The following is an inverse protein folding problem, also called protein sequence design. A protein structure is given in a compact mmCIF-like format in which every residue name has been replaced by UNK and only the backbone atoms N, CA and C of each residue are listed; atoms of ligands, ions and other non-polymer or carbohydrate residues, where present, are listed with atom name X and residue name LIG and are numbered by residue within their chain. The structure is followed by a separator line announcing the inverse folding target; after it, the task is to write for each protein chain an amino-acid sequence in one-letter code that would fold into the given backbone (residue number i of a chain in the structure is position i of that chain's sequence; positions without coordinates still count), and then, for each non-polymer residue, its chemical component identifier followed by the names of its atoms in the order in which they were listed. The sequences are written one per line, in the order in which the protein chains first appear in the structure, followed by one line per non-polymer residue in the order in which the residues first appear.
data_IF_610176414732
#
_entry.id   IF_610176414732
#
_cell.length_a   1.000
_cell.length_b   1.000
_cell.length_c   1.000
_cell.angle_alpha   90.00
_cell.angle_beta   90.00
_cell.angle_gamma   90.00
#
_symmetry.space_group_name_H-M   'P 1'
#
loop_
_entity.id
_entity.type
_entity.pdbx_description
1 polymer ?
#
# COMPACT_ATOMS: atom_id res chain seq x y z
N UNK A 1 16.59 3.93 17.70
CA UNK A 1 16.08 3.06 16.45
C UNK A 1 16.15 3.29 14.91
N UNK A 2 16.53 3.21 14.14
CA UNK A 2 16.50 4.04 13.03
C UNK A 2 15.58 3.85 12.73
N UNK A 3 14.46 4.76 11.78
CA UNK A 3 13.17 4.60 11.58
C UNK A 3 13.48 3.91 9.62
N UNK A 4 12.61 2.69 8.95
CA UNK A 4 12.88 2.86 7.47
C UNK A 4 13.36 3.67 6.84
N UNK A 5 12.77 4.76 7.03
CA UNK A 5 12.80 6.50 6.33
C UNK A 5 14.65 6.76 6.84
N UNK A 6 15.08 6.64 7.77
CA UNK A 6 16.65 6.91 7.86
C UNK A 6 17.81 5.98 7.46
N UNK A 7 17.15 4.12 7.05
CA UNK A 7 18.00 3.50 7.27
C UNK A 7 17.80 3.69 4.99
N UNK A 8 16.50 4.05 4.75
CA UNK A 8 16.12 4.21 3.19
C UNK A 8 17.14 5.41 2.73
N UNK A 9 17.13 6.73 3.60
CA UNK A 9 17.91 7.99 3.94
C UNK A 9 19.05 7.41 3.83
N UNK A 10 19.96 6.48 4.33
CA UNK A 10 21.46 6.47 4.71
C UNK A 10 21.81 5.38 4.15
N UNK A 11 20.99 4.75 2.68
CA UNK A 11 21.41 3.95 1.95
C UNK A 11 21.39 4.74 0.51
N UNK A 12 20.96 5.83 0.88
CA UNK A 12 20.57 7.01 -0.18
C UNK A 12 20.34 7.01 -1.64
N UNK A 13 20.08 5.96 -2.29
CA UNK A 13 20.07 5.63 -3.83
C UNK A 13 19.02 4.62 -4.13
N UNK A 14 18.01 4.31 -3.19
CA UNK A 14 16.71 4.08 -3.64
C UNK A 14 15.85 5.62 -3.46
N UNK A 15 15.53 6.35 -4.34
CA UNK A 15 14.41 7.31 -4.29
C UNK A 15 13.22 6.66 -3.83
N UNK A 16 12.92 7.33 -2.71
CA UNK A 16 11.36 7.40 -1.99
C UNK A 16 9.98 7.07 -3.28
N UNK A 17 10.38 7.88 -4.52
CA UNK A 17 9.65 7.73 -5.30
C UNK A 17 9.80 6.37 -6.26
N UNK A 18 10.62 5.82 -6.08
CA UNK A 18 11.14 4.50 -6.93
C UNK A 18 11.00 3.19 -5.88
N UNK A 19 10.61 3.27 -4.86
CA UNK A 19 10.18 2.41 -3.98
C UNK A 19 8.03 2.23 -4.01
N UNK A 20 7.69 3.55 -4.15
CA UNK A 20 6.16 3.81 -4.10
C UNK A 20 5.92 3.75 -5.71
N UNK A 21 6.17 3.85 -6.67
CA UNK A 21 5.94 3.65 -8.21
C UNK A 21 5.50 2.39 -8.55
N UNK A 22 6.16 1.10 -7.66
CA UNK A 22 6.39 -0.19 -8.14
C UNK A 22 5.39 -0.81 -7.26
N UNK A 23 4.12 -1.15 -7.46
CA UNK A 23 3.88 -2.18 -6.13
C UNK A 23 4.89 -3.33 -5.82
N UNK A 24 5.45 -3.39 -4.77
CA UNK A 24 6.58 -4.50 -3.95
C UNK A 24 6.22 -5.06 -3.18
N UNK A 25 6.64 -6.42 -3.24
CA UNK A 25 6.59 -6.97 -2.16
C UNK A 25 7.82 -7.02 -1.30
N UNK A 26 7.21 -7.94 -0.34
CA UNK A 26 8.41 -7.31 0.71
C UNK A 26 9.73 -7.87 0.64
N UNK A 27 9.55 -9.53 -0.52
CA UNK A 27 10.93 -9.59 -0.74
C UNK A 27 11.65 -8.68 -1.82
N UNK A 28 10.90 -8.25 -2.54
CA UNK A 28 11.81 -7.18 -4.20
C UNK A 28 12.05 -6.01 -3.36
N UNK A 29 11.26 -5.50 -1.72
CA UNK A 29 11.98 -4.22 -1.44
C UNK A 29 13.75 -4.31 -0.29
N UNK A 30 13.67 -5.97 -0.35
CA UNK A 30 14.82 -6.42 0.39
C UNK A 30 15.63 -7.02 -0.66
N UNK A 31 15.23 -7.28 -2.11
CA UNK A 31 16.16 -6.80 -2.99
C UNK A 31 17.04 -5.77 -3.80
N UNK A 32 15.85 -5.06 -3.86
CA UNK A 32 16.74 -3.53 -3.81
C UNK A 32 17.45 -3.01 -2.93
N UNK A 33 16.84 -3.04 -1.26
CA UNK A 33 17.85 -2.85 0.23
C UNK A 33 18.83 -3.32 -0.40
N UNK A 34 19.63 -4.62 -0.82
CA UNK A 34 20.62 -5.11 -0.72
C UNK A 34 21.37 -4.54 -1.50
N UNK A 35 21.07 -4.35 -3.00
CA UNK A 35 22.16 -3.16 -4.06
C UNK A 35 22.46 -2.44 -3.32
N UNK A 36 22.35 -1.76 -1.92
CA UNK A 36 22.95 -0.75 -1.41
C UNK A 36 23.39 -0.80 -0.57
N UNK A 37 22.87 -1.78 0.66
CA UNK A 37 23.54 -2.50 2.22
C UNK A 37 23.60 -4.23 1.50
N UNK A 38 24.67 -4.79 0.94
CA UNK A 38 24.77 -6.02 1.08
C UNK A 38 24.22 -6.68 2.81
N UNK A 39 24.00 -5.77 3.36
CA UNK A 39 24.41 -6.64 5.12
C UNK A 39 22.60 -6.48 5.00
N UNK A 40 21.89 -5.84 4.29
CA UNK A 40 20.47 -6.28 4.66
C UNK A 40 19.52 -7.06 5.20
N UNK A 41 19.12 -7.02 6.23
CA UNK A 41 18.38 -8.26 6.88
C UNK A 41 16.86 -8.67 6.25
N UNK A 42 15.96 -9.41 6.42
CA UNK A 42 14.17 -9.61 6.15
C UNK A 42 13.93 -8.77 7.01
N UNK A 43 14.37 -9.19 8.03
CA UNK A 43 13.76 -8.49 9.74
C UNK A 43 13.48 -7.09 10.14
N UNK A 44 14.41 -6.21 9.23
CA UNK A 44 14.51 -5.02 9.60
C UNK A 44 13.47 -4.37 8.36
N UNK A 45 13.34 -5.33 7.20
CA UNK A 45 12.30 -4.70 6.22
C UNK A 45 11.20 -5.02 6.68
N UNK A 46 11.30 -6.36 7.21
CA UNK A 46 9.74 -6.30 8.19
C UNK A 46 8.96 -5.62 9.10
N UNK A 47 10.04 -5.06 9.73
CA UNK A 47 9.12 -4.05 11.07
C UNK A 47 9.63 -2.35 10.58
N UNK A 48 10.30 -2.21 9.44
CA UNK A 48 10.16 -1.28 8.77
C UNK A 48 8.63 -0.94 7.68
N UNK A 49 8.50 -1.75 7.21
CA UNK A 49 6.86 -2.27 6.45
C UNK A 49 5.79 -1.78 7.50
N UNK A 50 5.83 -2.74 8.58
CA UNK A 50 5.04 -2.49 9.46
C UNK A 50 4.63 -1.23 9.95
N UNK A 51 5.81 -0.61 10.54
CA UNK A 51 5.78 0.72 11.18
C UNK A 51 5.18 1.43 9.92
N UNK A 52 5.44 1.67 8.77
CA UNK A 52 4.82 2.22 7.66
C UNK A 52 3.37 2.06 7.60
N UNK A 53 2.51 1.03 7.47
CA UNK A 53 1.39 0.35 7.56
C UNK A 53 0.68 1.13 9.06
N UNK A 54 1.18 0.93 10.07
CA UNK A 54 0.73 1.83 11.06
C UNK A 54 0.74 3.19 11.33
N UNK A 55 1.41 4.06 10.23
CA UNK A 55 1.59 5.28 10.27
C UNK A 55 0.23 5.27 9.22
N UNK A 56 0.16 4.49 8.58
CA UNK A 56 -0.88 4.93 7.57
C UNK A 56 -0.32 5.27 6.05
N UNK A 57 0.87 5.22 6.01
CA UNK A 57 1.94 5.77 4.63
C UNK A 57 1.15 4.77 3.60
N UNK A 58 1.34 3.59 3.81
CA UNK A 58 1.62 2.46 2.96
C UNK A 58 0.49 1.15 3.03
N UNK A 59 -0.13 0.86 2.71
CA UNK A 59 -0.94 -0.44 2.49
C UNK A 59 -1.00 -1.87 1.62
N UNK A 60 -0.67 -2.48 2.73
CA UNK A 60 -0.33 -4.29 2.22
C UNK A 60 -1.98 -4.13 1.16
N UNK A 61 -2.00 -4.84 -0.39
CA UNK A 61 -2.57 -5.30 -0.99
C UNK A 61 -2.64 -6.90 -0.73
N UNK A 62 -3.62 -7.20 0.24
CA UNK A 62 -3.80 -8.51 0.66
C UNK A 62 -3.81 -9.62 -0.49
N UNK A 63 -4.79 -9.23 -1.39
CA UNK A 63 -4.67 -10.88 -2.61
C UNK A 63 -3.21 -10.76 -3.68
N UNK A 64 -2.25 -9.42 -3.25
CA UNK A 64 -1.22 -10.36 -4.17
C UNK A 64 0.05 -10.05 -3.33
N UNK A 65 -0.34 -9.82 -2.27
CA UNK A 65 0.76 -9.59 -1.22
C UNK A 65 2.06 -8.32 -1.77
N UNK A 66 1.58 -7.75 -1.89
CA UNK A 66 2.13 -6.08 -2.13
C UNK A 66 2.15 -4.50 -1.50
N UNK A 67 2.62 -4.26 -1.81
CA UNK A 67 2.79 -2.98 -0.59
C UNK A 67 2.47 -1.67 -1.71
N UNK A 68 1.98 -0.87 -1.41
CA UNK A 68 1.29 0.29 -1.93
C UNK A 68 1.59 1.87 -0.77
N UNK A 69 1.67 2.59 -1.36
CA UNK A 69 1.81 3.80 -1.12
C UNK A 69 0.51 4.14 -1.46
N UNK A 70 -0.32 5.31 -0.41
CA UNK A 70 -1.20 5.51 -0.43
C UNK A 70 -1.37 7.42 -0.83
N UNK A 71 -2.32 7.25 -1.69
CA UNK A 71 -1.89 8.79 -2.74
C UNK A 71 -2.86 9.74 -1.97
N UNK A 72 -3.83 9.63 -0.91
CA UNK A 72 -4.63 10.43 0.18
C UNK A 72 -3.92 10.38 1.29
N UNK A 73 -3.80 10.47 2.23
CA UNK A 73 -3.54 10.34 3.43
C UNK A 73 -4.93 11.36 4.30
N UNK A 74 -6.16 11.55 4.04
CA UNK A 74 -6.74 12.37 4.83
C UNK A 74 -7.65 11.44 5.72
N UNK A 75 -7.77 11.57 6.87
CA UNK A 75 -9.12 10.60 6.97
C UNK A 75 -10.20 10.45 7.17
N UNK A 76 -10.83 11.66 6.31
CA UNK A 76 -12.25 11.95 6.07
C UNK A 76 -12.82 10.94 4.39
N UNK A 77 -11.58 10.07 3.74
CA UNK A 77 -11.72 9.47 2.57
C UNK A 77 -11.65 8.13 2.82
N UNK A 78 -12.36 7.26 2.36
CA UNK A 78 -11.88 5.79 1.98
C UNK A 78 -11.17 5.72 0.22
N UNK A 79 -9.83 4.75 0.47
CA UNK A 79 -9.18 4.89 -0.42
C UNK A 79 -9.75 3.29 -1.07
N UNK A 80 -9.91 3.13 -2.07
CA UNK A 80 -10.39 2.01 -2.99
C UNK A 80 -9.20 1.98 -4.07
N UNK A 81 -8.82 0.49 -3.64
CA UNK A 81 -7.79 -0.37 -4.63
C UNK A 81 -8.54 -1.17 -5.46
N UNK A 82 -8.61 -1.02 -7.11
CA UNK A 82 -8.97 -1.58 -8.28
C UNK A 82 -8.12 -2.40 -8.78
N UNK A 83 -8.07 -3.51 -8.21
CA UNK A 83 -7.04 -4.37 -8.94
C UNK A 83 -7.18 -5.36 -9.88
N UNK A 84 -6.38 -4.99 -11.16
CA UNK A 84 -6.97 -6.17 -12.15
C UNK A 84 -6.30 -7.62 -11.90
N UNK A 85 -7.45 -8.59 -11.72
CA UNK A 85 -6.49 -10.00 -11.74
C UNK A 85 -6.52 -10.88 -12.84
N UNK A 86 -6.20 -10.16 -13.79
CA UNK A 86 -5.42 -10.78 -14.83
C UNK A 86 -3.94 -10.14 -15.27
N UNK A 87 -3.55 -8.62 -15.34
CA UNK A 87 -2.35 -7.98 -15.39
C UNK A 87 -2.09 -7.18 -14.12
N UNK A 88 -2.50 -7.12 -13.15
CA UNK A 88 -1.95 -7.19 -11.60
C UNK A 88 -2.01 -5.25 -11.12
N UNK A 89 -2.74 -4.60 -12.52
CA UNK A 89 -2.77 -3.26 -12.69
C UNK A 89 -3.66 -2.79 -11.19
N UNK A 90 -2.87 -1.44 -10.40
CA UNK A 90 -3.56 -1.78 -9.44
C UNK A 90 -4.31 0.15 -9.75
N UNK A 91 -5.34 0.69 -9.68
CA UNK A 91 -5.78 1.97 -9.78
C UNK A 91 -6.66 2.90 -8.01
N UNK A 92 -6.30 3.58 -7.64
CA UNK A 92 -6.69 3.91 -6.25
C UNK A 92 -7.28 5.27 -6.97
N UNK A 93 -8.24 4.94 -5.75
CA UNK A 93 -9.85 6.02 -6.04
C UNK A 93 -9.96 6.30 -4.41
N UNK A 94 -10.25 7.65 -4.13
CA UNK A 94 -10.40 8.30 -3.03
C UNK A 94 -11.81 8.67 -3.03
N UNK A 95 -12.88 8.36 -2.01
CA UNK A 95 -14.16 8.61 -2.09
C UNK A 95 -14.62 9.39 -0.39
N UNK A 96 -14.77 10.73 -0.76
CA UNK A 96 -15.35 11.27 0.80
C UNK A 96 -17.03 10.36 1.02
N UNK A 97 -17.60 10.61 0.06
CA UNK A 97 -18.88 10.05 -0.16
C UNK A 97 -19.24 8.82 0.50
N UNK A 98 -18.08 7.68 0.32
CA UNK A 98 -18.55 6.00 0.50
C UNK A 98 -17.89 6.31 1.45
N UNK A 99 -16.70 6.69 1.94
CA UNK A 99 -16.48 6.73 3.49
C UNK A 99 -17.24 7.43 4.62
N UNK A 100 -18.07 8.33 3.84
CA UNK A 100 -19.11 8.68 4.95
C UNK A 100 -20.27 7.97 4.80
N UNK A 101 -20.92 7.20 4.11
CA UNK A 101 -21.75 5.82 4.18
C UNK A 101 -20.88 5.02 5.07
N UNK A 102 -19.93 4.29 4.80
CA UNK A 102 -19.37 3.24 5.73
C UNK A 102 -19.25 3.88 7.16
N UNK A 103 -18.76 4.82 7.12
CA UNK A 103 -19.18 5.67 8.95
C UNK A 103 -20.75 5.20 9.49
N UNK A 104 -21.00 5.93 8.68
CA UNK A 104 -23.02 5.99 9.03
C UNK A 104 -23.66 4.56 9.19
N UNK A 105 -23.09 3.68 8.22
CA UNK A 105 -23.60 2.30 8.53
C UNK A 105 -22.78 1.57 9.92
N UNK A 106 -21.48 1.81 9.88
CA UNK A 106 -20.76 0.97 10.84
C UNK A 106 -21.84 1.49 12.43
N UNK A 107 -21.89 3.15 12.49
CA UNK A 107 -23.02 3.59 13.72
C UNK A 107 -24.34 3.06 13.66
N UNK A 108 -24.47 2.81 12.43
CA UNK A 108 -26.17 1.76 13.16
C UNK A 108 -26.21 0.77 13.43
N UNK A 109 -24.81 -0.51 12.89
CA UNK A 109 -24.50 -1.73 13.47
C UNK A 109 -24.13 -1.49 14.98
N UNK A 110 -23.53 -0.21 15.29
CA UNK A 110 -23.29 0.07 17.04
C UNK A 110 -21.83 -0.08 16.85
N UNK A 111 -20.74 -0.48 15.33
CA UNK A 111 -19.74 -0.27 15.27
C UNK A 111 -18.83 0.74 15.02
N UNK A 112 -17.20 0.84 15.39
CA UNK A 112 -16.21 1.89 15.30
C UNK A 112 -15.37 1.58 13.69
N UNK A 113 -15.22 2.13 13.05
CA UNK A 113 -14.08 2.00 12.04
C UNK A 113 -12.95 2.16 12.25
N UNK A 114 -12.14 1.07 12.04
CA UNK A 114 -10.64 1.11 12.24
C UNK A 114 -10.22 1.40 10.66
N UNK A 115 -10.09 0.62 10.00
CA UNK A 115 -9.41 0.45 8.46
C UNK A 115 -10.50 0.50 7.65
N UNK A 116 -10.40 1.38 6.65
CA UNK A 116 -11.27 1.88 5.44
C UNK A 116 -10.57 2.24 4.33
N UNK A 117 -9.64 1.39 3.74
CA UNK A 117 -9.03 0.31 2.37
C UNK A 117 -9.93 -0.93 2.33
N UNK A 118 -10.78 -0.51 1.05
CA UNK A 118 -11.67 -1.38 0.39
C UNK A 118 -10.59 -2.15 -1.03
N UNK A 119 -10.59 -3.33 -1.01
CA UNK A 119 -10.22 -3.96 -2.18
C UNK A 119 -10.92 -4.37 -3.45
N UNK A 120 -10.86 -4.14 -4.23
CA UNK A 120 -11.90 -5.02 -5.54
C UNK A 120 -10.81 -5.12 -6.32
N UNK A 121 -11.62 -6.11 -6.91
CA UNK A 121 -10.85 -7.16 -7.93
C UNK A 121 -11.47 -6.85 -8.84
N UNK A 122 -10.88 -6.68 -10.20
CA UNK A 122 -11.59 -5.92 -11.45
C UNK A 122 -10.86 -6.45 -13.10
N UNK A 123 -11.45 -6.00 -13.61
CA UNK A 123 -10.75 -6.41 -15.18
C UNK A 123 -10.66 -5.28 -16.01
N UNK A 124 -9.32 -4.92 -15.92
CA UNK A 124 -8.85 -3.45 -16.83
C UNK A 124 -9.38 -3.58 -17.90
N UNK A 125 -9.57 -2.29 -18.49
CA UNK A 125 -9.37 -1.47 -19.83
C UNK A 125 -8.82 -2.63 -20.81
N UNK A 126 -7.67 -2.48 -20.69
CA UNK A 126 -6.60 -3.13 -21.67
C UNK A 126 -6.95 -4.93 -21.86
N UNK A 127 -7.58 -5.27 -20.36
CA UNK A 127 -7.69 -7.08 -20.01
C UNK A 127 -8.76 -7.26 -20.78
N UNK A 128 -9.64 -6.42 -20.57
CA UNK A 128 -11.61 -6.33 -21.36
C UNK A 128 -11.43 -6.39 -22.77
N UNK A 129 -10.66 -5.63 -23.04
CA UNK A 129 -9.98 -5.69 -25.16
C UNK A 129 -9.40 -7.08 -25.22
N UNK A 130 -8.88 -7.84 -25.00
CA UNK A 130 -8.35 -8.90 -25.30
C UNK A 130 -8.86 -9.90 -24.79
N UNK A 131 -10.06 -10.01 -24.49
CA UNK A 131 -10.90 -11.00 -24.20
C UNK A 131 -11.22 -11.75 -25.20
#
# INVERSE_FOLDING_TARGET
MMSLWDALRMNMMISYQELVRTFLSAYQILELMKKYNPNAKPATVYRSLDYLQQAGIIVKIECCSKFIKKNNLSSDVVTIFLICSNCGTIIQHTDHLIHTYIEKKAIDYGCAVQKKDIEVKVICPDCRGKG
#
